data_IF_730497823333
#
_entry.id   IF_730497823333
#
_cell.length_a   1.000
_cell.length_b   1.000
_cell.length_c   1.000
_cell.angle_alpha   90.00
_cell.angle_beta   90.00
_cell.angle_gamma   90.00
#
_symmetry.space_group_name_H-M   'P 1'
#
loop_
_entity.id
_entity.type
_entity.pdbx_description
1 polymer ?
#
# COMPACT_ATOMS: atom_id res chain seq x y z
N UNK A 1 -8.35 17.93 2.56
CA UNK A 1 -8.64 18.20 0.90
C UNK A 1 -8.33 16.67 0.20
N UNK A 2 -9.41 15.84 -0.17
CA UNK A 2 -8.66 14.13 -0.63
C UNK A 2 -10.12 13.80 -0.79
N UNK A 3 -11.44 14.75 -0.79
CA UNK A 3 -12.92 14.46 -0.88
C UNK A 3 -13.26 13.95 -1.79
N UNK A 4 -12.66 14.55 -3.46
CA UNK A 4 -13.20 14.52 -4.17
C UNK A 4 -12.25 12.73 -4.87
N UNK A 5 -11.53 12.88 -4.48
CA UNK A 5 -10.40 11.12 -4.86
C UNK A 5 -11.63 9.97 -4.17
N UNK A 6 -11.94 10.69 -2.75
CA UNK A 6 -12.99 9.75 -2.25
C UNK A 6 -14.25 9.24 -2.85
N UNK A 7 -14.65 10.43 -3.59
CA UNK A 7 -15.94 9.68 -4.05
C UNK A 7 -15.76 8.96 -5.52
N UNK A 8 -14.49 9.34 -5.81
CA UNK A 8 -14.20 8.71 -6.69
C UNK A 8 -13.36 7.43 -7.26
N UNK A 9 -13.05 6.68 -5.32
CA UNK A 9 -13.17 5.27 -5.40
C UNK A 9 -14.23 4.74 -5.06
N UNK A 10 -15.02 5.60 -3.98
CA UNK A 10 -16.77 5.41 -3.95
C UNK A 10 -17.25 4.79 -5.11
N UNK A 11 -17.32 5.68 -6.37
CA UNK A 11 -17.80 5.28 -7.45
C UNK A 11 -17.16 4.42 -8.11
N UNK A 12 -16.03 3.59 -7.79
CA UNK A 12 -15.43 2.52 -8.53
C UNK A 12 -14.63 3.19 -9.88
N UNK A 13 -14.50 4.63 -9.83
CA UNK A 13 -13.81 5.10 -11.33
C UNK A 13 -12.70 5.35 -11.19
N UNK A 14 -11.64 5.18 -9.83
CA UNK A 14 -10.12 5.43 -9.00
C UNK A 14 -10.31 4.03 -8.28
N UNK A 15 -9.20 3.12 -8.80
CA UNK A 15 -9.15 1.65 -7.97
C UNK A 15 -7.90 1.73 -7.47
N UNK A 16 -8.03 0.92 -6.19
CA UNK A 16 -6.58 0.67 -5.27
C UNK A 16 -5.37 0.31 -6.53
N UNK A 17 -4.16 0.53 -6.23
CA UNK A 17 -2.75 0.28 -6.85
C UNK A 17 -2.15 -0.35 -6.16
N UNK A 18 -2.44 -1.07 -4.89
CA UNK A 18 -2.09 -1.60 -4.02
C UNK A 18 -1.88 -3.28 -4.74
N UNK A 19 -0.47 -4.09 -4.64
CA UNK A 19 -0.32 -5.22 -5.22
C UNK A 19 0.46 -5.89 -4.33
N UNK A 20 1.11 -5.41 -3.14
CA UNK A 20 1.64 -6.20 -2.24
C UNK A 20 0.99 -5.51 -0.86
N UNK A 21 0.76 -6.62 0.09
CA UNK A 21 0.72 -6.42 1.35
C UNK A 21 1.64 -7.03 2.10
N UNK A 22 2.01 -6.27 3.67
CA UNK A 22 2.84 -6.96 4.74
C UNK A 22 2.08 -6.29 5.76
N UNK A 23 2.36 -7.39 7.18
CA UNK A 23 1.87 -7.00 8.43
C UNK A 23 2.87 -8.04 9.64
N UNK A 24 2.99 -7.28 10.66
CA UNK A 24 2.54 -6.11 11.47
C UNK A 24 2.84 -4.98 10.76
N UNK A 25 3.00 -3.87 11.36
CA UNK A 25 4.11 -2.80 11.23
C UNK A 25 5.36 -2.74 12.16
N UNK A 26 5.86 -3.42 11.86
CA UNK A 26 7.52 -3.11 12.47
C UNK A 26 8.77 -3.52 11.87
N UNK A 27 9.84 -3.34 12.36
CA UNK A 27 11.24 -2.82 11.65
C UNK A 27 11.46 -4.06 10.24
N UNK A 28 10.91 -5.24 10.85
CA UNK A 28 11.89 -6.53 10.00
C UNK A 28 10.58 -5.81 8.41
N UNK A 29 9.17 -5.54 8.35
CA UNK A 29 8.15 -5.73 7.43
C UNK A 29 8.88 -4.32 6.56
N UNK A 30 9.38 -2.96 7.71
CA UNK A 30 9.63 -1.70 7.08
C UNK A 30 11.06 -1.93 6.21
N UNK A 31 12.02 -2.52 6.54
CA UNK A 31 13.35 -3.24 6.14
C UNK A 31 13.22 -3.78 4.59
N UNK A 32 12.15 -4.79 4.65
CA UNK A 32 11.97 -5.53 4.15
C UNK A 32 11.01 -4.69 2.80
N UNK A 33 10.36 -4.66 2.80
CA UNK A 33 9.49 -2.91 2.18
C UNK A 33 10.81 -2.16 1.54
N UNK A 34 11.48 -1.80 2.04
CA UNK A 34 12.37 -0.79 1.67
C UNK A 34 13.29 -1.48 0.35
N UNK A 35 14.05 -2.86 0.79
CA UNK A 35 14.60 -4.08 -0.21
C UNK A 35 13.73 -4.01 -1.30
N UNK A 36 12.29 -4.04 -1.21
CA UNK A 36 11.65 -4.09 -2.59
C UNK A 36 11.42 -3.16 -3.53
N UNK A 37 11.59 -1.89 -2.85
CA UNK A 37 11.26 -0.57 -4.31
C UNK A 37 12.85 -0.34 -4.74
N UNK A 38 13.72 -0.61 -4.22
CA UNK A 38 14.67 -0.36 -4.34
C UNK A 38 15.18 -1.07 -5.33
N UNK A 39 14.65 -2.16 -5.96
CA UNK A 39 14.99 -3.15 -6.93
C UNK A 39 14.37 -2.78 -8.35
N UNK A 40 13.45 -1.63 -7.68
CA UNK A 40 12.98 -0.42 -8.99
C UNK A 40 12.11 -1.28 -9.99
N UNK A 41 11.87 -2.54 -9.61
CA UNK A 41 10.65 -3.84 -10.60
C UNK A 41 9.63 -3.40 -10.12
N UNK A 42 8.98 -2.82 -9.21
CA UNK A 42 7.50 -3.25 -8.46
C UNK A 42 6.26 -2.11 -9.79
N UNK A 43 5.27 -2.82 -9.81
CA UNK A 43 3.86 -2.17 -10.38
C UNK A 43 3.23 -2.30 -8.93
N UNK A 44 2.43 -0.77 -8.91
CA UNK A 44 1.88 -0.33 -7.91
C UNK A 44 2.12 -0.33 -6.98
N UNK A 45 1.64 -0.36 -5.40
CA UNK A 45 2.10 -0.03 -4.30
C UNK A 45 1.77 -0.87 -2.96
N UNK A 46 3.33 -0.80 -2.17
CA UNK A 46 3.39 -1.67 -1.32
C UNK A 46 2.65 -0.85 -0.23
N UNK A 47 1.83 -1.92 1.15
CA UNK A 47 1.28 -1.46 1.66
C UNK A 47 1.58 -1.82 3.30
N UNK A 48 2.02 -1.55 4.68
CA UNK A 48 2.12 -2.17 5.62
C UNK A 48 1.05 -2.18 6.68
N UNK A 49 0.16 -3.18 7.26
CA UNK A 49 -0.70 -2.74 7.91
C UNK A 49 -1.00 -3.18 9.29
N UNK A 50 -1.22 -2.90 10.31
CA UNK A 50 -1.35 -3.60 11.53
C UNK A 50 -2.62 -4.51 11.31
N UNK A 51 -2.53 -5.88 11.84
CA UNK A 51 -3.34 -6.57 12.10
C UNK A 51 -3.03 -7.49 13.43
N UNK A 52 -3.92 -6.69 13.89
CA UNK A 52 -4.10 -6.52 15.75
C UNK A 52 -5.79 -7.90 15.14
N UNK A 53 -5.36 -9.36 16.14
CA UNK A 53 -6.48 -10.26 15.79
C UNK A 53 -7.15 -9.79 17.09
#
# INVERSE_FOLDING_TARGET
MLNEVADLVDSGKVVTTVTRQLSPINLENIVKAHTMIEKRDMIGKLVITQITH
#
